data_IF_923454107452
#
_entry.id   IF_923454107452
#
_cell.length_a   1.000
_cell.length_b   1.000
_cell.length_c   1.000
_cell.angle_alpha   90.00
_cell.angle_beta   90.00
_cell.angle_gamma   90.00
#
_symmetry.space_group_name_H-M   'P 1'
#
loop_
_entity.id
_entity.type
_entity.pdbx_description
1 polymer ?
#
# COMPACT_ATOMS: atom_id res chain seq x y z
N UNK A 1 -14.84 -8.48 3.11
CA UNK A 1 -14.19 -8.72 4.02
C UNK A 1 -13.94 -8.17 4.95
N UNK A 2 -13.22 -7.89 6.10
CA UNK A 2 -12.79 -7.26 7.10
C UNK A 2 -11.36 -6.32 6.21
N UNK A 3 -11.05 -6.77 6.17
CA UNK A 3 -10.01 -6.22 5.13
C UNK A 3 -10.19 -5.26 3.93
N UNK A 4 -11.24 -5.82 3.24
CA UNK A 4 -11.43 -5.09 2.31
C UNK A 4 -12.46 -3.92 2.48
N UNK A 5 -12.73 -3.79 3.68
CA UNK A 5 -13.17 -1.58 4.38
C UNK A 5 -12.37 -1.27 4.90
N UNK A 6 -10.93 -2.56 5.47
CA UNK A 6 -10.02 -1.07 6.44
C UNK A 6 -9.15 -0.64 5.07
N UNK A 7 -8.65 -1.32 3.73
CA UNK A 7 -8.22 -1.04 2.60
C UNK A 7 -8.61 0.61 1.68
N UNK A 8 -10.39 0.62 2.61
CA UNK A 8 -10.70 1.55 1.73
C UNK A 8 -10.72 3.19 2.70
N UNK A 9 -10.73 2.44 3.77
CA UNK A 9 -10.34 3.94 5.23
C UNK A 9 -9.21 4.65 4.63
N UNK A 10 -7.96 3.74 4.98
CA UNK A 10 -6.67 3.70 4.32
C UNK A 10 -6.32 4.82 3.17
N UNK A 11 -7.21 4.09 2.15
CA UNK A 11 -7.18 5.11 1.07
C UNK A 11 -7.59 6.46 0.94
N UNK A 12 -8.79 6.87 1.91
CA UNK A 12 -9.35 8.02 2.19
C UNK A 12 -8.34 8.88 3.00
N UNK A 13 -7.63 8.25 4.15
CA UNK A 13 -6.73 9.54 4.69
C UNK A 13 -7.03 9.98 6.11
N UNK A 14 -8.40 8.28 6.46
CA UNK A 14 -9.28 8.64 7.50
C UNK A 14 -8.57 7.98 8.54
N UNK A 15 -7.53 7.22 8.21
CA UNK A 15 -6.71 5.65 8.97
C UNK A 15 -5.49 6.07 8.96
N UNK A 16 -4.51 6.33 9.72
CA UNK A 16 -3.11 6.26 9.09
C UNK A 16 -2.63 4.40 8.86
N UNK A 17 -1.81 4.68 7.08
CA UNK A 17 -1.91 3.17 6.80
C UNK A 17 -0.67 2.20 8.20
N UNK A 18 0.14 3.74 8.59
CA UNK A 18 1.10 2.96 9.38
C UNK A 18 0.02 1.97 11.14
N UNK A 19 -1.26 2.54 11.32
CA UNK A 19 -1.82 1.44 12.10
C UNK A 19 -2.06 -0.05 11.46
N UNK A 20 -2.13 -0.17 9.84
CA UNK A 20 -2.40 -1.50 9.31
C UNK A 20 -1.07 -2.53 8.74
N UNK A 21 -0.03 -1.34 8.54
CA UNK A 21 1.38 -1.91 7.45
C UNK A 21 2.61 -1.12 8.61
N UNK A 22 3.32 -2.20 9.18
CA UNK A 22 4.75 -1.70 10.43
C UNK A 22 5.19 -0.82 9.27
N UNK A 23 5.93 0.09 10.12
CA UNK A 23 6.77 1.01 9.30
C UNK A 23 7.66 0.90 8.28
N UNK A 24 8.54 -0.04 8.50
CA UNK A 24 9.48 -1.08 7.80
C UNK A 24 9.06 -1.03 6.45
N UNK A 25 7.87 -1.93 6.54
CA UNK A 25 6.99 -2.66 5.08
C UNK A 25 6.52 -1.25 4.28
N UNK A 26 5.64 -0.20 5.23
CA UNK A 26 5.56 0.74 4.37
C UNK A 26 6.49 1.46 3.56
N UNK A 27 7.67 1.80 4.16
CA UNK A 27 8.54 2.30 3.73
C UNK A 27 9.44 1.11 2.59
N UNK A 28 9.38 0.21 2.43
CA UNK A 28 9.85 -0.85 1.66
C UNK A 28 8.48 -0.90 0.77
N UNK A 29 7.47 -1.22 0.84
CA UNK A 29 6.12 -1.13 -0.09
C UNK A 29 6.31 0.48 -1.38
N UNK A 30 6.83 1.37 -0.21
CA UNK A 30 5.95 2.90 -1.17
C UNK A 30 7.14 3.12 -1.79
N UNK A 31 8.84 2.88 -1.48
CA UNK A 31 9.61 2.91 -2.42
C UNK A 31 9.85 2.04 -3.54
N UNK A 32 9.16 1.04 -4.00
CA UNK A 32 8.95 -0.05 -4.40
C UNK A 32 8.22 0.30 -5.85
N UNK A 33 6.72 1.11 -5.26
CA UNK A 33 5.71 1.85 -6.39
C UNK A 33 6.42 3.42 -6.40
N UNK A 34 6.85 3.68 -5.63
CA UNK A 34 7.62 5.02 -6.62
C UNK A 34 8.48 5.11 -7.39
N UNK A 35 9.80 3.57 -7.17
CA UNK A 35 10.35 3.43 -8.11
C UNK A 35 9.95 2.25 -9.40
N UNK A 36 9.26 1.63 -9.14
CA UNK A 36 8.62 1.17 -10.59
C UNK A 36 7.40 1.43 -11.27
N UNK A 37 6.58 2.67 -10.43
CA UNK A 37 5.65 3.02 -11.22
C UNK A 37 4.09 2.44 -11.08
N UNK A 38 3.06 2.66 -12.09
CA UNK A 38 2.10 1.62 -11.94
C UNK A 38 2.38 0.34 -11.99
N UNK A 39 2.87 -0.36 -11.20
CA UNK A 39 2.86 -1.88 -11.35
C UNK A 39 1.28 -2.79 -10.94
N UNK A 40 1.26 -4.22 -11.39
CA UNK A 40 0.32 -5.35 -10.69
C UNK A 40 0.53 -5.02 -9.59
N UNK A 41 -0.37 -5.58 -8.51
CA UNK A 41 -0.40 -6.03 -7.21
C UNK A 41 0.58 -7.31 -6.82
N UNK A 42 -0.33 -8.15 -8.14
CA UNK A 42 0.22 -9.56 -8.01
C UNK A 42 1.82 -9.92 -8.71
N UNK A 43 2.70 -8.78 -9.57
CA UNK A 43 4.09 -8.67 -9.66
C UNK A 43 4.51 -8.12 -8.44
N UNK A 44 4.09 -7.03 -7.71
CA UNK A 44 4.73 -6.78 -6.61
C UNK A 44 4.73 -7.23 -5.77
N UNK A 45 3.32 -8.14 -5.58
CA UNK A 45 3.67 -9.27 -4.64
C UNK A 45 5.04 -10.65 -4.60
N UNK A 46 4.77 -10.81 -5.61
CA UNK A 46 6.21 -11.91 -6.30
C UNK A 46 7.62 -11.35 -5.82
N UNK A 47 7.54 -9.97 -6.24
CA UNK A 47 9.28 -9.28 -6.13
C UNK A 47 9.08 -8.88 -4.55
N UNK A 48 8.25 -8.95 -3.82
CA UNK A 48 8.42 -8.28 -2.54
C UNK A 48 8.20 -9.81 -1.14
N UNK A 49 8.03 -10.71 -1.97
CA UNK A 49 7.89 -11.90 -1.47
C UNK A 49 6.71 -11.85 -0.60
N UNK A 50 6.96 -13.32 0.63
CA UNK A 50 5.66 -13.56 1.58
C UNK A 50 6.06 -12.84 2.49
N UNK A 51 6.84 -11.68 2.98
CA UNK A 51 6.86 -10.79 4.08
C UNK A 51 5.65 -9.64 4.01
N UNK A 52 5.29 -9.67 2.78
CA UNK A 52 3.79 -9.31 2.20
C UNK A 52 2.43 -9.23 1.87
N UNK A 53 1.61 -8.66 2.21
CA UNK A 53 -0.17 -9.28 1.85
C UNK A 53 -0.30 -8.01 1.01
N UNK A 54 -1.61 -9.00 0.10
CA UNK A 54 -1.94 -8.25 -0.99
C UNK A 54 -2.86 -6.94 -0.56
N UNK A 55 -3.19 -7.14 0.88
CA UNK A 55 -3.71 -5.95 1.61
C UNK A 55 -2.89 -4.55 1.89
N UNK A 56 -1.73 -4.72 2.43
CA UNK A 56 -0.23 -4.26 2.81
C UNK A 56 0.19 -3.40 1.34
N UNK A 57 -0.21 -4.48 0.34
CA UNK A 57 0.18 -3.05 -1.20
C UNK A 57 -0.73 -2.81 -1.97
N UNK A 58 -2.04 -3.39 -1.54
CA UNK A 58 -3.50 -2.40 -1.96
C UNK A 58 -3.48 -0.77 -1.35
N UNK A 59 -3.26 -0.93 0.42
CA UNK A 59 -3.30 0.25 1.49
C UNK A 59 -2.25 0.95 0.72
N UNK A 60 -1.23 0.64 0.62
CA UNK A 60 0.41 1.68 0.09
C UNK A 60 -0.15 2.17 -0.91
N UNK A 61 -0.39 1.61 -2.02
CA UNK A 61 -0.90 2.23 -3.24
C UNK A 61 -1.76 3.26 -3.12
N UNK A 62 -3.08 2.79 -2.32
CA UNK A 62 -3.77 4.02 -2.55
C UNK A 62 -3.47 5.07 -1.32
N UNK A 63 -2.50 4.78 -0.65
CA UNK A 63 -2.15 5.90 0.16
C UNK A 63 -0.59 7.14 -0.47
N UNK A 64 -0.15 6.45 -1.68
CA UNK A 64 0.53 7.42 -2.16
C UNK A 64 -0.73 7.67 -3.47
N UNK A 65 -1.66 7.22 -4.02
CA UNK A 65 -2.07 7.94 -4.80
C UNK A 65 -2.60 9.16 -4.69
N UNK A 66 -3.18 9.05 -2.76
CA UNK A 66 -3.96 10.53 -2.22
C UNK A 66 -3.49 11.10 -2.10
N UNK A 67 -1.62 11.16 -1.59
CA UNK A 67 -0.61 11.59 -1.60
C UNK A 67 0.05 12.52 -3.12
N UNK A 68 -0.46 11.43 -4.02
CA UNK A 68 -0.04 12.13 -5.59
C UNK A 68 -1.26 12.83 -5.96
N UNK A 69 -2.38 12.95 -6.01
CA UNK A 69 -3.29 13.63 -6.16
C UNK A 69 -3.92 14.69 -5.39
N UNK A 70 -3.01 15.58 -4.22
CA UNK A 70 -3.48 16.34 -3.80
C UNK A 70 -2.40 17.28 -3.41
N UNK A 71 -1.05 17.13 -4.29
CA UNK A 71 -0.59 18.36 -5.11
C UNK A 71 -0.60 18.65 -6.54
#
# INVERSE_FOLDING_TARGET
TVEGHMAYYVGTGKLPVSDFVEEGKLKKISEFFLKNGEIALGEAKERLGDGVSYGELKMVRQHLNWITNET
#
